data_IF_514324669061
#
_entry.id   IF_514324669061
#
_cell.length_a   1.000
_cell.length_b   1.000
_cell.length_c   1.000
_cell.angle_alpha   90.00
_cell.angle_beta   90.00
_cell.angle_gamma   90.00
#
_symmetry.space_group_name_H-M   'P 1'
#
loop_
_entity.id
_entity.type
_entity.pdbx_description
1 polymer ?
#
# COMPACT_ATOMS: atom_id res chain seq x y z
N UNK A 1 -4.13 -9.73 -8.34
CA UNK A 1 -4.42 -10.88 -9.35
C UNK A 1 -5.32 -11.74 -8.99
N UNK A 2 -5.96 -12.23 -7.58
CA UNK A 2 -7.61 -12.56 -7.06
C UNK A 2 -8.34 -11.70 -8.05
N UNK A 3 -8.30 -10.64 -7.64
CA UNK A 3 -9.43 -9.41 -8.03
C UNK A 3 -9.03 -9.38 -9.46
N UNK A 4 -8.18 -9.61 -10.06
CA UNK A 4 -8.49 -9.79 -11.98
C UNK A 4 -8.98 -11.25 -12.35
N UNK A 5 -8.75 -12.10 -11.45
CA UNK A 5 -9.19 -13.37 -11.59
C UNK A 5 -11.01 -13.40 -11.50
N UNK A 6 -11.24 -12.86 -10.30
CA UNK A 6 -12.56 -12.58 -10.36
C UNK A 6 -13.19 -12.15 -11.26
N UNK A 7 -12.76 -11.00 -11.94
CA UNK A 7 -13.40 -9.73 -12.30
C UNK A 7 -13.12 -9.97 -13.75
N UNK A 8 -12.48 -10.58 -14.24
CA UNK A 8 -12.20 -11.47 -15.78
C UNK A 8 -13.28 -12.49 -16.09
N UNK A 9 -14.36 -13.12 -15.22
CA UNK A 9 -15.08 -13.88 -15.67
C UNK A 9 -16.94 -13.10 -15.71
N UNK A 10 -17.11 -11.73 -15.83
CA UNK A 10 -18.05 -11.44 -16.33
C UNK A 10 -17.46 -9.75 -16.89
N UNK A 11 -16.31 -9.12 -16.68
CA UNK A 11 -15.85 -8.21 -17.31
C UNK A 11 -14.41 -8.78 -18.70
N UNK A 12 -14.33 -7.90 -19.56
CA UNK A 12 -13.07 -7.84 -20.26
C UNK A 12 -11.83 -7.03 -19.51
N UNK A 13 -11.49 -7.48 -19.03
CA UNK A 13 -10.28 -7.26 -17.83
C UNK A 13 -9.06 -7.31 -18.23
N UNK A 14 -7.86 -5.98 -18.22
CA UNK A 14 -6.59 -5.63 -17.99
C UNK A 14 -5.93 -5.30 -16.70
N UNK A 15 -4.81 -5.89 -16.47
CA UNK A 15 -4.16 -5.55 -15.64
C UNK A 15 -2.75 -4.72 -16.00
N UNK A 16 -2.58 -3.14 -15.52
CA UNK A 16 -1.45 -3.13 -16.42
C UNK A 16 -0.78 -1.88 -15.57
N UNK A 17 0.86 -2.10 -14.97
CA UNK A 17 1.95 -1.73 -14.68
C UNK A 17 3.08 -0.63 -15.08
N UNK A 18 3.08 0.61 -15.19
CA UNK A 18 3.73 1.35 -15.75
C UNK A 18 5.02 1.59 -15.13
N UNK A 19 6.17 0.75 -16.21
CA UNK A 19 7.63 0.36 -15.93
C UNK A 19 8.55 1.45 -16.90
N UNK A 20 8.20 2.29 -17.20
CA UNK A 20 8.81 3.67 -18.07
C UNK A 20 8.76 3.82 -19.22
N UNK A 21 7.97 2.16 -20.12
CA UNK A 21 7.86 2.40 -21.30
C UNK A 21 6.33 2.82 -21.75
N UNK A 22 6.22 3.59 -22.39
CA UNK A 22 4.44 3.80 -22.59
C UNK A 22 3.80 2.77 -23.84
N UNK A 23 4.65 2.78 -24.60
CA UNK A 23 4.26 1.66 -26.05
C UNK A 23 4.20 0.29 -25.29
N UNK A 24 5.18 -0.13 -24.39
CA UNK A 24 4.44 -1.65 -23.56
C UNK A 24 3.48 -1.64 -22.68
N UNK A 25 3.54 -0.64 -21.70
CA UNK A 25 2.08 -0.44 -21.51
C UNK A 25 0.69 -0.46 -22.30
N UNK A 26 0.29 0.31 -23.20
CA UNK A 26 -0.35 0.48 -24.07
C UNK A 26 -0.84 -1.36 -25.07
N UNK A 27 0.63 -1.79 -25.20
CA UNK A 27 0.59 -3.10 -25.78
C UNK A 27 0.04 -3.75 -24.64
N UNK A 28 0.32 -4.15 -23.38
CA UNK A 28 0.42 -5.36 -23.29
C UNK A 28 -0.59 -4.96 -22.13
N UNK A 29 -1.79 -4.36 -22.86
CA UNK A 29 -3.23 -3.24 -22.34
C UNK A 29 -3.93 -4.48 -23.12
N UNK A 30 -3.88 -4.46 -24.54
CA UNK A 30 -4.23 -4.28 -25.70
C UNK A 30 -4.51 -6.10 -26.28
N UNK A 31 -3.05 -6.72 -25.73
CA UNK A 31 -3.00 -8.04 -25.82
C UNK A 31 -4.07 -8.64 -24.83
N UNK A 32 -4.31 -7.95 -23.50
CA UNK A 32 -5.37 -8.67 -22.36
C UNK A 32 -6.49 -8.57 -22.61
N UNK A 33 -6.44 -7.61 -23.94
CA UNK A 33 -8.43 -7.30 -24.04
C UNK A 33 -8.34 -7.69 -25.52
N UNK A 34 -7.38 -8.85 -26.29
CA UNK A 34 -7.35 -9.46 -27.70
C UNK A 34 -7.95 -8.20 -28.42
N UNK A 35 -7.14 -7.29 -28.17
CA UNK A 35 -7.31 -6.18 -29.54
C UNK A 35 -5.97 -5.91 -30.00
N UNK A 36 -5.90 -5.92 -31.77
CA UNK A 36 -5.16 -5.83 -32.40
C UNK A 36 -4.07 -5.26 -31.86
N UNK A 37 -2.31 -5.46 -32.28
CA UNK A 37 -1.59 -4.50 -31.94
C UNK A 37 -0.97 -4.08 -33.43
N UNK A 38 -1.41 -4.72 -34.29
CA UNK A 38 -0.60 -4.84 -35.53
C UNK A 38 -1.59 -4.56 -36.65
N UNK A 39 -1.09 -4.00 -37.77
CA UNK A 39 -1.63 -3.77 -39.03
C UNK A 39 -1.12 -4.17 -40.30
N UNK A 40 -1.88 -4.81 -41.28
CA UNK A 40 -1.72 -5.32 -42.57
C UNK A 40 -1.14 -4.41 -43.61
N UNK A 41 0.15 -4.28 -43.87
CA UNK A 41 0.70 -3.90 -44.77
C UNK A 41 0.23 -3.56 -46.15
N UNK A 42 -0.31 -2.80 -47.17
CA UNK A 42 -0.67 -2.51 -48.31
C UNK A 42 0.65 -2.08 -49.00
N UNK A 43 1.03 -2.83 -50.09
CA UNK A 43 2.19 -2.47 -51.17
C UNK A 43 0.75 -1.11 -52.41
N UNK A 44 1.49 -0.33 -52.59
CA UNK A 44 1.30 0.41 -53.94
C UNK A 44 -0.16 0.06 -54.54
N UNK A 45 0.11 -1.32 -55.10
CA UNK A 45 -1.00 -2.29 -55.38
C UNK A 45 -2.09 -3.12 -55.04
N UNK A 46 -1.78 -3.01 -53.53
CA UNK A 46 -3.17 -3.23 -52.57
C UNK A 46 -2.96 -4.59 -52.47
N UNK A 47 -1.88 -5.41 -52.50
CA UNK A 47 -1.42 -6.68 -52.29
C UNK A 47 -1.32 -6.79 -50.70
N UNK A 48 -1.82 -7.59 -49.83
CA UNK A 48 -0.65 -7.41 -48.41
C UNK A 48 0.89 -7.67 -48.55
N UNK A 49 1.54 -6.92 -48.10
CA UNK A 49 2.89 -6.87 -47.74
C UNK A 49 4.05 -7.75 -46.68
N UNK A 50 3.10 -7.44 -45.38
CA UNK A 50 3.27 -7.93 -44.42
C UNK A 50 2.94 -7.47 -42.92
N UNK A 51 3.24 -7.60 -41.57
CA UNK A 51 2.76 -6.69 -40.56
C UNK A 51 3.45 -5.31 -40.24
N UNK A 52 2.70 -4.28 -40.04
CA UNK A 52 3.29 -3.47 -38.97
C UNK A 52 2.42 -2.82 -37.93
N UNK A 53 3.91 -2.93 -36.86
CA UNK A 53 3.50 -2.47 -35.68
C UNK A 53 3.04 -0.74 -35.95
N UNK A 54 1.71 -0.84 -34.73
CA UNK A 54 1.00 0.24 -34.65
C UNK A 54 2.00 1.03 -33.49
N UNK A 55 1.48 2.61 -33.90
CA UNK A 55 2.05 3.66 -33.03
C UNK A 55 0.90 3.75 -31.89
N UNK A 56 2.10 4.52 -30.67
CA UNK A 56 1.36 4.17 -29.57
C UNK A 56 -0.12 4.98 -29.78
N UNK A 57 -0.18 6.31 -30.44
CA UNK A 57 -1.85 7.07 -30.32
C UNK A 57 -2.62 6.08 -31.28
N UNK A 58 -2.19 5.09 -32.27
CA UNK A 58 -3.07 4.04 -32.94
C UNK A 58 -3.24 3.16 -32.32
N UNK A 59 -2.56 2.46 -31.06
CA UNK A 59 -3.06 1.86 -30.18
C UNK A 59 -3.81 2.27 -29.37
N UNK A 60 -3.60 3.43 -28.75
CA UNK A 60 -4.45 4.09 -27.96
C UNK A 60 -5.67 3.92 -27.99
N UNK A 61 -6.25 4.59 -29.78
CA UNK A 61 -7.49 4.79 -29.95
C UNK A 61 -8.09 3.38 -30.61
N UNK A 62 -7.61 2.53 -30.91
CA UNK A 62 -8.13 1.34 -30.79
C UNK A 62 -8.32 0.29 -29.69
N UNK A 63 -8.27 0.92 -28.44
CA UNK A 63 -8.00 0.56 -27.68
C UNK A 63 -9.45 1.20 -27.38
N UNK A 64 -9.37 2.45 -27.47
CA UNK A 64 -10.68 3.22 -26.82
C UNK A 64 -11.89 2.92 -27.83
N UNK A 65 -12.02 2.69 -28.91
CA UNK A 65 -12.55 2.48 -29.78
C UNK A 65 -13.48 1.26 -29.51
N UNK A 66 -13.04 0.04 -28.82
CA UNK A 66 -12.90 -0.94 -28.61
C UNK A 66 -13.24 -1.88 -27.36
N UNK A 67 -12.95 -0.84 -26.28
CA UNK A 67 -13.30 -0.62 -24.74
C UNK A 67 -14.73 -0.21 -24.37
N UNK A 68 -15.61 -0.61 -23.63
CA UNK A 68 -17.02 0.11 -22.87
C UNK A 68 -17.66 -0.80 -21.75
N UNK A 69 -18.46 -0.07 -21.68
CA UNK A 69 -19.37 -0.34 -20.42
C UNK A 69 -18.69 -1.59 -19.77
N UNK A 70 -18.39 -2.74 -20.62
CA UNK A 70 -18.30 -4.38 -20.05
C UNK A 70 -16.64 -4.21 -19.86
N UNK A 71 -15.78 -3.25 -19.78
CA UNK A 71 -14.23 -3.11 -20.04
C UNK A 71 -14.20 -2.94 -18.18
N UNK A 72 -12.83 -3.08 -17.30
CA UNK A 72 -12.66 -2.73 -16.67
C UNK A 72 -11.16 -2.82 -16.61
N UNK A 73 -10.07 -1.81 -15.86
CA UNK A 73 -8.79 -1.57 -16.34
C UNK A 73 -8.31 -1.69 -14.75
N UNK A 74 -7.22 -2.57 -14.76
CA UNK A 74 -6.78 -2.62 -12.97
C UNK A 74 -5.56 -2.21 -12.65
N UNK A 75 -5.19 -0.94 -12.54
CA UNK A 75 -3.80 -0.37 -12.16
C UNK A 75 -3.26 -0.18 -11.30
N UNK A 76 -2.06 -1.69 -10.88
CA UNK A 76 -1.91 -1.38 -9.47
C UNK A 76 -0.77 -0.60 -8.74
N UNK A 77 -0.33 0.43 -9.65
CA UNK A 77 0.45 1.02 -9.32
C UNK A 77 0.24 2.47 -9.91
N UNK A 78 -0.56 3.30 -9.28
CA UNK A 78 -1.52 4.34 -9.95
C UNK A 78 -0.60 5.54 -10.18
N UNK A 79 0.51 5.94 -8.90
CA UNK A 79 1.27 6.93 -8.46
C UNK A 79 1.86 7.34 -10.00
N UNK A 80 2.67 6.08 -10.31
CA UNK A 80 3.40 5.94 -11.52
C UNK A 80 3.12 6.09 -12.94
N UNK A 81 1.37 6.19 -13.04
CA UNK A 81 1.16 6.80 -14.41
C UNK A 81 1.95 8.22 -14.42
N UNK A 82 2.23 8.11 -16.50
CA UNK A 82 2.84 9.51 -16.71
C UNK A 82 1.12 10.53 -16.56
N UNK A 83 1.31 11.96 -17.16
CA UNK A 83 0.11 12.60 -17.13
C UNK A 83 -0.58 12.40 -18.48
N UNK A 84 0.21 11.86 -20.00
CA UNK A 84 -0.39 11.78 -21.11
C UNK A 84 -1.00 10.05 -20.45
N UNK A 85 -1.06 9.33 -19.79
CA UNK A 85 -1.96 7.63 -19.09
C UNK A 85 -2.85 8.41 -18.38
N UNK A 86 -3.05 9.57 -17.97
CA UNK A 86 -4.08 9.92 -17.01
C UNK A 86 -4.77 10.61 -18.01
N UNK A 87 -4.72 11.28 -18.63
CA UNK A 87 -5.39 12.07 -20.05
C UNK A 87 -6.76 11.12 -20.72
N UNK A 88 -6.00 9.88 -21.09
CA UNK A 88 -6.16 8.91 -21.92
C UNK A 88 -6.92 8.10 -21.05
N UNK A 89 -6.79 8.25 -19.70
CA UNK A 89 -7.90 7.29 -18.66
C UNK A 89 -9.30 8.13 -18.82
N UNK A 90 -8.55 9.49 -18.47
CA UNK A 90 -10.14 10.78 -18.72
C UNK A 90 -11.32 10.05 -19.88
N UNK A 91 -10.68 9.83 -21.22
CA UNK A 91 -11.44 9.48 -22.16
C UNK A 91 -11.64 7.95 -22.07
N UNK A 92 -11.33 7.19 -21.23
CA UNK A 92 -11.44 5.56 -21.36
C UNK A 92 -12.76 6.06 -20.17
N UNK A 93 -12.70 6.56 -18.96
CA UNK A 93 -13.91 6.43 -18.19
C UNK A 93 -15.15 7.37 -18.96
N UNK A 94 -14.87 7.97 -20.16
CA UNK A 94 -15.83 8.73 -20.70
C UNK A 94 -16.63 7.77 -21.53
N UNK A 95 -15.65 7.01 -21.97
CA UNK A 95 -16.34 5.85 -23.07
C UNK A 95 -17.10 4.93 -22.03
N UNK A 96 -16.83 5.28 -20.96
CA UNK A 96 -17.90 4.12 -20.44
C UNK A 96 -17.27 2.75 -19.29
N UNK A 97 -15.72 2.89 -19.96
CA UNK A 97 -15.30 2.07 -19.09
C UNK A 97 -14.43 1.80 -17.50
N UNK A 98 -14.96 0.94 -16.67
CA UNK A 98 -14.51 1.09 -15.28
C UNK A 98 -12.96 0.85 -15.18
N UNK A 99 -12.48 2.19 -14.10
CA UNK A 99 -11.24 2.06 -14.23
C UNK A 99 -10.91 1.88 -12.39
N UNK A 100 -9.64 1.10 -11.95
CA UNK A 100 -9.55 1.12 -10.92
C UNK A 100 -8.39 1.16 -10.56
N UNK A 101 -7.75 2.25 -9.89
CA UNK A 101 -6.13 2.14 -9.44
C UNK A 101 -5.99 1.78 -8.20
N UNK A 102 -4.81 1.36 -7.82
CA UNK A 102 -3.85 1.14 -6.54
C UNK A 102 -3.18 2.35 -6.08
N UNK A 103 -3.03 3.02 -5.16
CA UNK A 103 -1.79 3.70 -4.66
C UNK A 103 -2.04 3.77 -3.40
N UNK A 104 -0.34 3.88 -2.52
CA UNK A 104 -0.54 4.35 -1.50
C UNK A 104 -1.16 5.06 -0.81
N UNK A 105 -0.91 6.40 -1.36
CA UNK A 105 -1.65 7.85 -1.04
C UNK A 105 -2.05 8.31 -2.33
N UNK A 106 -2.86 8.93 -2.14
CA UNK A 106 -4.09 9.66 -3.47
C UNK A 106 -2.96 10.97 -4.04
N UNK A 107 -2.99 10.80 -5.21
CA UNK A 107 -1.80 12.03 -5.78
C UNK A 107 -2.88 13.12 -5.85
N UNK A 108 -4.08 12.82 -5.74
CA UNK A 108 -4.90 14.45 -5.49
C UNK A 108 -4.95 15.23 -6.76
N UNK A 109 -4.54 14.74 -8.10
CA UNK A 109 -4.30 15.38 -9.31
C UNK A 109 -5.27 14.63 -10.30
N UNK A 110 -5.43 15.76 -11.33
CA UNK A 110 -5.83 14.99 -12.81
C UNK A 110 -7.11 13.89 -12.89
N UNK A 111 -6.79 12.89 -12.92
CA UNK A 111 -8.26 11.92 -13.08
C UNK A 111 -8.21 11.40 -11.64
N UNK A 112 -7.55 11.64 -10.61
CA UNK A 112 -7.83 10.80 -9.09
C UNK A 112 -8.95 12.07 -8.34
N UNK A 113 -9.15 12.91 -9.01
CA UNK A 113 -10.01 13.88 -8.22
C UNK A 113 -10.95 13.43 -8.51
N UNK A 114 -11.84 13.47 -9.95
CA UNK A 114 -12.94 12.52 -10.10
C UNK A 114 -13.25 10.99 -9.69
N UNK A 115 -12.07 10.07 -9.13
CA UNK A 115 -12.62 9.21 -8.86
C UNK A 115 -12.94 8.85 -7.35
N UNK A 116 -13.97 7.77 -7.47
CA UNK A 116 -14.38 7.53 -5.85
C UNK A 116 -13.04 7.03 -5.26
N UNK A 117 -12.64 7.84 -3.83
CA UNK A 117 -11.64 6.76 -2.75
C UNK A 117 -12.33 6.02 -2.14
N UNK A 118 -11.46 4.81 -2.32
CA UNK A 118 -12.07 3.54 -1.02
C UNK A 118 -11.01 3.48 -0.34
N UNK A 119 -10.91 4.11 0.77
CA UNK A 119 -9.30 3.72 1.88
C UNK A 119 -9.77 2.21 2.73
N UNK A 120 -8.25 1.36 1.95
CA UNK A 120 -8.31 -0.01 2.45
C UNK A 120 -7.79 -0.16 3.89
N UNK A 121 -8.51 -0.97 4.93
CA UNK A 121 -8.13 -0.61 6.52
C UNK A 121 -6.84 -2.24 6.12
N UNK A 122 -5.61 -1.78 7.01
CA UNK A 122 -4.88 -3.55 6.88
C UNK A 122 -5.89 -4.43 7.74
N UNK A 123 -5.21 -5.69 6.92
CA UNK A 123 -5.88 -6.73 7.55
C UNK A 123 -5.91 -7.05 8.90
N UNK A 124 -6.73 -7.78 9.70
CA UNK A 124 -7.05 -7.87 11.24
C UNK A 124 -6.00 -8.80 12.11
N UNK A 125 -5.24 -8.68 12.72
CA UNK A 125 -4.66 -9.95 13.03
C UNK A 125 -5.02 -11.50 13.40
N UNK A 126 -6.31 -11.21 13.29
CA UNK A 126 -6.97 -13.24 13.42
C UNK A 126 -6.60 -13.23 11.69
N UNK A 127 -6.90 -12.37 10.30
CA UNK A 127 -6.60 -12.81 9.08
C UNK A 127 -5.19 -13.17 9.30
N UNK A 128 -3.93 -12.64 9.65
CA UNK A 128 -3.06 -12.86 9.71
C UNK A 128 -2.42 -14.03 9.85
N UNK A 129 -3.51 -14.37 11.57
CA UNK A 129 -2.69 -15.55 11.61
C UNK A 129 -3.52 -17.02 10.92
N UNK A 130 -4.29 -16.26 10.45
CA UNK A 130 -4.93 -17.67 9.57
C UNK A 130 -4.01 -17.65 8.18
N UNK A 131 -3.57 -16.42 7.81
CA UNK A 131 -2.05 -16.70 6.49
C UNK A 131 -1.23 -17.01 7.05
N UNK A 132 -0.88 -17.36 8.22
CA UNK A 132 0.42 -17.82 8.71
C UNK A 132 0.05 -19.12 8.55
N UNK A 133 -1.29 -19.98 9.38
CA UNK A 133 -1.47 -21.18 9.67
C UNK A 133 -1.54 -21.81 7.95
N UNK A 134 -2.26 -21.13 7.35
CA UNK A 134 -1.77 -21.79 5.84
C UNK A 134 -0.61 -21.71 4.89
N UNK A 135 0.35 -20.83 5.37
CA UNK A 135 1.38 -21.11 4.86
C UNK A 135 2.53 -22.19 5.55
N UNK A 136 1.74 -22.39 6.90
CA UNK A 136 2.82 -23.52 7.64
C UNK A 136 2.26 -24.63 7.05
N UNK A 137 0.88 -24.79 6.78
CA UNK A 137 0.83 -26.12 6.36
C UNK A 137 1.02 -26.33 4.35
N UNK A 138 1.06 -25.33 3.86
CA UNK A 138 1.51 -25.51 2.88
C UNK A 138 3.15 -26.00 2.48
N UNK A 139 4.01 -25.84 3.39
CA UNK A 139 5.28 -25.63 3.57
C UNK A 139 5.84 -27.23 4.60
N UNK A 140 4.54 -27.81 4.81
CA UNK A 140 4.32 -29.20 5.94
C UNK A 140 4.99 -28.71 7.56
N UNK A 141 4.90 -27.51 7.47
CA UNK A 141 5.55 -27.57 8.90
C UNK A 141 4.02 -27.46 10.14
N UNK A 142 4.63 -28.07 10.96
CA UNK A 142 3.48 -28.19 12.26
C UNK A 142 3.56 -27.23 13.25
N UNK A 143 2.83 -26.30 13.52
CA UNK A 143 3.24 -25.43 14.57
C UNK A 143 1.92 -24.88 15.17
N UNK A 144 2.49 -25.03 16.62
CA UNK A 144 1.76 -25.02 17.71
C UNK A 144 0.87 -23.16 17.29
N UNK A 145 -0.19 -23.32 18.26
CA UNK A 145 -0.77 -22.09 18.16
C UNK A 145 -0.48 -21.13 18.93
N UNK A 146 0.70 -21.28 20.55
CA UNK A 146 1.54 -20.58 21.05
C UNK A 146 2.71 -19.71 20.21
N UNK A 147 3.35 -20.86 19.09
CA UNK A 147 4.71 -20.61 18.31
C UNK A 147 3.92 -19.56 17.02
N UNK A 148 2.75 -19.85 16.48
CA UNK A 148 2.41 -18.89 15.89
C UNK A 148 1.45 -17.58 16.40
N UNK A 149 1.43 -17.61 17.87
CA UNK A 149 1.65 -16.42 18.91
C UNK A 149 2.61 -15.01 19.12
N UNK A 150 3.63 -16.30 19.43
CA UNK A 150 5.13 -15.62 19.70
C UNK A 150 5.70 -15.02 17.90
N UNK A 151 5.19 -15.66 16.68
CA UNK A 151 5.70 -15.20 15.52
C UNK A 151 5.13 -14.04 15.18
N UNK A 152 3.75 -14.03 15.69
CA UNK A 152 2.43 -12.95 14.98
C UNK A 152 2.97 -11.26 14.93
N UNK A 153 3.75 -10.89 16.21
CA UNK A 153 4.24 -10.12 16.48
C UNK A 153 5.32 -9.38 15.66
N UNK A 154 6.03 -10.47 14.56
CA UNK A 154 7.34 -10.17 14.00
C UNK A 154 6.60 -9.79 12.38
N UNK A 155 5.52 -9.92 12.20
CA UNK A 155 4.44 -10.12 10.92
C UNK A 155 3.92 -8.48 11.19
N UNK A 156 3.60 -8.40 11.92
CA UNK A 156 2.67 -7.44 12.15
C UNK A 156 1.24 -7.51 11.23
N UNK A 157 0.52 -6.23 10.32
CA UNK A 157 -0.46 -6.25 10.06
C UNK A 157 -0.39 -6.86 8.85
N UNK A 158 0.91 -7.43 7.99
CA UNK A 158 1.32 -7.54 6.72
C UNK A 158 1.29 -8.99 6.38
N UNK A 159 0.74 -9.21 5.32
CA UNK A 159 0.54 -10.75 4.87
C UNK A 159 1.63 -11.23 4.50
N UNK A 160 2.30 -10.38 3.26
CA UNK A 160 3.82 -10.73 2.83
C UNK A 160 5.05 -11.83 3.95
N UNK A 161 5.35 -10.03 4.62
CA UNK A 161 5.75 -10.39 6.56
C UNK A 161 5.58 -11.68 6.91
N UNK A 162 4.34 -12.27 7.40
CA UNK A 162 3.76 -13.31 7.26
C UNK A 162 4.33 -14.73 7.01
N UNK A 163 4.43 -14.61 5.46
CA UNK A 163 4.40 -15.67 5.25
C UNK A 163 5.69 -16.30 5.06
N UNK A 164 6.39 -14.97 4.82
CA UNK A 164 8.18 -14.79 5.29
C UNK A 164 8.51 -15.01 6.51
N UNK A 165 7.96 -14.38 7.64
CA UNK A 165 8.52 -15.34 8.87
C UNK A 165 8.22 -16.39 9.33
N UNK A 166 7.45 -17.55 9.17
CA UNK A 166 6.98 -18.70 8.53
C UNK A 166 7.67 -19.65 7.74
N UNK A 167 8.21 -18.71 6.46
CA UNK A 167 9.46 -19.69 5.69
C UNK A 167 10.30 -19.80 6.40
N UNK A 168 11.09 -18.57 7.04
CA UNK A 168 11.88 -18.64 8.45
C UNK A 168 11.77 -19.36 9.36
N UNK A 169 11.27 -19.50 10.19
CA UNK A 169 10.64 -20.63 10.75
C UNK A 169 11.20 -22.16 10.32
N UNK A 170 10.33 -22.26 9.31
CA UNK A 170 10.64 -23.57 8.54
C UNK A 170 11.90 -24.16 8.27
N UNK A 171 13.00 -22.51 7.76
CA UNK A 171 14.45 -22.90 7.46
C UNK A 171 15.25 -23.29 8.80
N UNK A 172 14.43 -22.53 10.37
CA UNK A 172 15.44 -22.49 11.97
C UNK A 172 15.93 -21.04 11.46
N UNK A 173 15.57 -19.97 10.87
CA UNK A 173 16.12 -18.85 10.84
C UNK A 173 15.56 -17.88 12.07
N UNK A 174 16.17 -17.96 13.30
CA UNK A 174 15.40 -16.41 13.90
C UNK A 174 15.80 -15.53 13.68
N UNK A 175 14.49 -14.84 13.62
CA UNK A 175 14.43 -13.32 13.81
C UNK A 175 14.45 -12.43 15.17
N UNK A 176 15.32 -11.78 15.75
CA UNK A 176 14.94 -11.32 16.80
C UNK A 176 14.22 -9.53 16.20
N UNK A 177 14.28 -9.73 15.95
CA UNK A 177 13.82 -8.15 15.15
C UNK A 177 12.90 -7.89 14.39
N UNK A 178 11.38 -7.64 15.04
CA UNK A 178 10.00 -6.90 14.21
C UNK A 178 10.77 -6.21 13.06
N UNK A 179 10.15 -6.83 11.71
CA UNK A 179 10.29 -5.51 10.46
C UNK A 179 8.99 -4.56 10.20
N UNK A 180 8.28 -4.65 11.50
CA UNK A 180 7.40 -3.79 11.41
C UNK A 180 7.89 -2.35 12.66
N UNK A 181 6.90 -1.25 12.16
CA UNK A 181 7.02 0.17 12.74
C UNK A 181 5.41 0.44 13.22
N UNK A 182 5.03 -0.51 14.16
CA UNK A 182 3.62 -0.31 14.90
C UNK A 182 4.04 0.86 16.28
N UNK A 183 4.40 1.52 15.76
CA UNK A 183 4.41 3.12 16.86
C UNK A 183 3.40 2.97 17.44
N UNK A 184 3.18 1.89 18.74
CA UNK A 184 2.08 2.78 19.33
C UNK A 184 2.53 3.91 19.87
N UNK A 185 1.49 5.22 19.59
CA UNK A 185 1.83 6.26 19.96
C UNK A 185 1.43 7.14 21.45
N UNK A 186 2.28 6.80 22.47
CA UNK A 186 2.26 6.65 24.30
C UNK A 186 2.64 8.08 24.04
N UNK A 187 2.74 8.75 23.63
CA UNK A 187 3.16 10.35 23.51
C UNK A 187 1.50 11.25 24.17
N UNK A 188 -0.08 10.77 24.16
CA UNK A 188 -0.98 11.03 24.75
C UNK A 188 -1.15 10.60 26.13
N UNK A 189 -0.48 9.21 26.22
CA UNK A 189 -0.53 9.02 27.78
C UNK A 189 0.77 9.85 28.91
N UNK A 190 1.67 9.52 27.68
CA UNK A 190 3.24 10.38 28.55
C UNK A 190 2.49 12.26 29.04
N UNK A 191 1.86 12.34 28.06
CA UNK A 191 1.36 14.11 28.42
C UNK A 191 0.70 13.78 29.57
N UNK A 192 -0.76 13.03 29.53
CA UNK A 192 -1.80 13.12 30.23
C UNK A 192 -0.86 12.35 32.24
N UNK A 193 -0.22 11.50 31.73
CA UNK A 193 0.57 11.58 33.43
C UNK A 193 1.25 13.27 33.89
N UNK A 194 2.02 13.46 32.93
CA UNK A 194 2.62 15.32 33.53
C UNK A 194 1.91 16.11 33.88
N UNK A 195 0.49 16.23 33.20
CA UNK A 195 -0.39 16.91 33.45
C UNK A 195 -1.51 16.68 35.13
N UNK A 196 -0.87 15.42 35.31
CA UNK A 196 -1.78 15.02 36.73
C UNK A 196 -0.86 15.20 37.90
N UNK A 197 0.70 15.01 37.84
CA UNK A 197 1.86 16.10 38.66
C UNK A 197 1.65 17.74 38.68
N UNK A 198 1.24 18.29 37.34
CA UNK A 198 0.80 19.81 37.56
C UNK A 198 -0.42 19.86 38.24
N UNK A 199 -1.29 19.02 38.37
CA UNK A 199 -2.51 19.70 39.13
C UNK A 199 -2.27 19.14 40.64
N UNK A 200 -1.41 18.31 40.59
CA UNK A 200 -0.95 17.62 42.48
C UNK A 200 -0.08 19.06 42.90
N UNK A 201 0.67 19.56 41.97
CA UNK A 201 1.83 20.57 42.63
C UNK A 201 0.53 22.16 42.44
N UNK A 202 -0.66 22.06 42.05
CA UNK A 202 -1.52 23.34 42.04
C UNK A 202 -2.77 23.16 43.18
N UNK A 203 -2.81 22.08 43.40
CA UNK A 203 -2.90 21.80 44.73
C UNK A 203 -2.55 21.61 45.81
N UNK A 204 -1.28 21.45 45.94
CA UNK A 204 -0.40 21.68 47.05
C UNK A 204 -0.28 23.61 47.39
N UNK A 205 -0.29 23.70 46.10
CA UNK A 205 -0.28 25.66 45.98
C UNK A 205 -1.71 25.57 47.11
N UNK A 206 -2.58 25.84 46.18
CA UNK A 206 -4.21 25.72 46.88
C UNK A 206 -4.42 24.97 48.21
N UNK A 207 -3.70 24.46 49.48
CA UNK A 207 -4.20 23.88 50.44
C UNK A 207 -2.62 24.17 51.25
N UNK A 208 -1.70 25.29 50.78
CA UNK A 208 -0.67 25.33 51.98
C UNK A 208 -0.04 23.97 52.14
N UNK A 209 0.01 23.22 51.14
CA UNK A 209 0.78 21.78 51.54
C UNK A 209 1.86 22.10 50.80
N UNK A 210 3.17 22.59 51.67
CA UNK A 210 4.47 22.51 50.52
C UNK A 210 4.99 21.33 50.20
N UNK A 211 4.40 20.30 51.02
CA UNK A 211 5.31 18.71 50.74
C UNK A 211 4.60 18.32 48.85
N UNK A 212 3.31 18.42 49.10
CA UNK A 212 2.23 18.81 48.16
C UNK A 212 2.88 19.15 46.71
N UNK A 213 3.47 20.29 46.65
CA UNK A 213 3.70 21.36 45.89
C UNK A 213 5.10 21.20 45.37
N UNK A 214 5.96 20.40 46.27
CA UNK A 214 7.55 20.07 46.19
C UNK A 214 7.69 18.98 45.30
N UNK A 215 6.67 17.95 45.93
CA UNK A 215 6.50 16.72 45.18
C UNK A 215 6.52 16.25 43.25
N UNK A 216 5.17 17.12 43.62
CA UNK A 216 4.53 17.92 42.34
C UNK A 216 4.94 18.48 41.01
N UNK A 217 6.23 19.09 41.88
CA UNK A 217 6.80 19.96 40.77
C UNK A 217 8.11 19.58 40.85
N UNK A 218 8.51 18.50 41.45
CA UNK A 218 9.74 17.68 41.24
C UNK A 218 9.29 16.60 40.18
N UNK A 219 8.26 15.28 40.53
CA UNK A 219 7.68 14.94 39.12
C UNK A 219 7.82 15.21 37.76
N UNK A 220 7.21 16.48 38.14
CA UNK A 220 7.02 17.02 36.59
C UNK A 220 8.47 17.56 36.10
N UNK A 221 9.14 17.84 36.29
CA UNK A 221 10.19 18.72 35.87
C UNK A 221 11.11 17.10 35.69
N UNK A 222 11.28 16.63 36.28
CA UNK A 222 11.99 15.12 35.82
C UNK A 222 11.03 14.47 34.74
N UNK A 223 9.85 14.09 34.94
CA UNK A 223 9.02 13.85 33.66
C UNK A 223 9.14 14.44 32.34
N UNK A 224 9.78 15.87 32.39
CA UNK A 224 9.93 16.73 31.11
C UNK A 224 11.29 16.39 30.67
N UNK A 225 11.95 16.45 31.77
CA UNK A 225 13.51 15.62 31.31
C UNK A 225 13.79 14.39 30.61
N UNK A 226 12.81 13.54 31.08
CA UNK A 226 12.99 11.85 30.27
C UNK A 226 12.43 11.66 29.15
N UNK A 227 11.42 12.86 29.01
CA UNK A 227 10.54 12.82 27.84
C UNK A 227 11.84 13.28 26.83
N UNK A 228 12.38 14.44 27.31
CA UNK A 228 13.22 15.16 26.67
C UNK A 228 14.58 14.34 26.00
N UNK A 229 14.54 13.88 26.98
CA UNK A 229 16.16 12.76 26.73
C UNK A 229 15.97 11.26 25.78
N UNK A 230 14.37 11.04 25.96
CA UNK A 230 13.85 10.24 25.41
C UNK A 230 13.63 10.39 23.83
N UNK A 231 12.84 11.61 23.46
CA UNK A 231 12.99 12.20 22.37
C UNK A 231 14.41 12.65 21.46
N UNK A 232 15.40 12.82 22.09
CA UNK A 232 16.76 12.58 21.50
C UNK A 232 17.35 11.26 20.89
N UNK A 233 16.38 11.46 19.47
CA UNK A 233 16.25 10.48 18.59
C UNK A 233 18.05 10.36 18.11
N UNK A 234 19.06 9.87 18.17
CA UNK A 234 20.21 10.03 18.12
C UNK A 234 20.66 9.88 16.51
N UNK A 235 21.53 10.81 15.86
CA UNK A 235 21.19 11.12 13.80
C UNK A 235 21.32 10.05 13.61
N UNK A 236 19.94 9.71 12.99
CA UNK A 236 19.85 8.48 12.06
C UNK A 236 20.36 9.34 10.98
N UNK A 237 21.76 8.52 10.66
CA UNK A 237 22.48 8.31 9.30
C UNK A 237 21.40 7.96 8.55
N UNK A 238 20.75 8.57 7.39
CA UNK A 238 19.93 8.33 6.52
C UNK A 238 21.17 7.73 5.62
N UNK A 239 21.10 6.01 5.66
CA UNK A 239 21.58 5.44 4.42
C UNK A 239 20.95 5.40 3.16
N UNK A 240 21.34 6.17 2.50
CA UNK A 240 20.78 6.39 1.07
C UNK A 240 21.17 7.92 0.99
N UNK A 241 21.97 8.58 0.68
CA UNK A 241 22.63 9.48 -0.03
C UNK A 241 24.13 9.22 -0.34
#
# INVERSE_FOLDING_TARGET
MALHEELSVEFQSAIATYKGSIKKFFVAIAMQLDIPTTETQYNKNGDPTGEKDLTVDAIKQEILDNCGEDTVLILPEAKRLTISIRYWLEDMISAGARVVCFAVANPGKDIFLDMLEIELELPSDAHIRLVMAAEAQRQGLDISKSRLAELQPLAGRNPMLARKVIKNEALGLKQDKPEHTNYVVIMPIIIAALMAFGIVRFVGMGTGNKGLYITGGVCLVTGMALKQLGSVKGARKRLGQ
#
